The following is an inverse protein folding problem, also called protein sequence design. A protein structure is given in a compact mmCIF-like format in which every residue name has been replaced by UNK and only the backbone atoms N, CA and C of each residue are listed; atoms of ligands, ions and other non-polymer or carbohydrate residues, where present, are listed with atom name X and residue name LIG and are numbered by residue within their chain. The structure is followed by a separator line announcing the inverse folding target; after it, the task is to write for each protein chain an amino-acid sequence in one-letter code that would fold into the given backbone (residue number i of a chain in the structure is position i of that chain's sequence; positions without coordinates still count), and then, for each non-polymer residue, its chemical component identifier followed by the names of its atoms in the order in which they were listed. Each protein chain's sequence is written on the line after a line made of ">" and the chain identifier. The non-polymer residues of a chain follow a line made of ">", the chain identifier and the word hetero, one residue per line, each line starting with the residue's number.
data_IF_650427853439
#
_entry.id   IF_650427853439
#
_cell.length_a   1.000
_cell.length_b   1.000
_cell.length_c   1.000
_cell.angle_alpha   90.00
_cell.angle_beta   90.00
_cell.angle_gamma   90.00
#
_symmetry.space_group_name_H-M   'P 1'
#
loop_
_entity.id
_entity.type
_entity.pdbx_description
1 polymer ?
#
# COMPACT_ATOMS: atom_id res chain seq x y z
N UNK A 1 -3.96 10.53 6.65
CA UNK A 1 -3.71 9.71 7.45
C UNK A 1 -1.71 8.85 7.37
N UNK A 2 -0.87 9.06 6.45
CA UNK A 2 0.42 8.85 7.04
C UNK A 2 1.02 9.69 7.56
N UNK A 3 0.89 11.30 7.44
CA UNK A 3 1.28 11.95 8.15
C UNK A 3 1.16 12.29 9.62
N UNK A 4 0.09 11.64 9.84
CA UNK A 4 -0.87 11.90 11.52
C UNK A 4 -0.33 10.49 12.05
N UNK A 5 0.09 9.18 11.11
CA UNK A 5 0.41 7.64 11.61
C UNK A 5 2.46 7.87 12.46
N UNK A 6 3.16 8.68 11.59
CA UNK A 6 4.59 9.05 11.90
C UNK A 6 5.45 8.31 10.94
N UNK A 7 4.70 7.48 9.69
CA UNK A 7 6.19 6.84 8.82
C UNK A 7 6.20 8.29 7.36
N UNK A 8 7.69 8.16 7.58
CA UNK A 8 8.10 8.89 6.44
C UNK A 8 8.51 8.30 5.25
N UNK A 9 7.32 8.65 4.79
CA UNK A 9 6.88 7.74 3.23
C UNK A 9 8.31 8.00 1.98
N UNK A 10 8.97 9.53 2.56
CA UNK A 10 10.11 9.66 1.69
C UNK A 10 11.33 8.57 1.51
N UNK A 11 11.63 8.16 3.27
CA UNK A 11 12.49 7.51 3.45
C UNK A 11 12.38 5.97 2.95
N UNK A 12 11.15 5.67 3.59
CA UNK A 12 10.86 4.34 3.54
C UNK A 12 10.62 3.92 1.81
N UNK A 13 10.17 4.39 0.86
CA UNK A 13 10.47 4.61 -0.53
C UNK A 13 11.83 4.10 -0.93
N UNK A 14 12.68 5.32 -0.14
CA UNK A 14 14.09 5.13 -0.87
C UNK A 14 14.90 3.67 0.17
N UNK A 15 13.82 3.37 0.86
CA UNK A 15 14.80 1.63 1.53
C UNK A 15 13.47 0.38 0.83
N UNK A 16 12.99 0.79 -0.16
CA UNK A 16 12.02 -0.12 -0.75
C UNK A 16 11.08 -0.56 0.08
N UNK A 17 10.87 -0.17 1.20
CA UNK A 17 9.91 -0.70 2.34
C UNK A 17 8.62 0.21 2.10
N UNK A 18 7.70 -0.17 0.82
CA UNK A 18 6.52 -0.22 0.96
C UNK A 18 5.44 -0.90 1.91
N UNK A 19 6.16 -2.09 1.99
CA UNK A 19 4.94 -3.01 2.58
C UNK A 19 5.13 -2.51 4.18
N UNK A 20 5.93 -2.39 4.91
CA UNK A 20 6.28 -1.81 6.01
C UNK A 20 5.42 -0.14 6.33
N UNK A 21 5.53 0.48 5.49
CA UNK A 21 4.25 2.10 5.29
C UNK A 21 3.12 1.93 5.00
N UNK A 22 2.39 0.43 4.44
CA UNK A 22 1.26 0.40 3.94
C UNK A 22 0.63 -0.10 4.94
N UNK A 23 1.86 -0.61 5.74
CA UNK A 23 0.98 -1.92 7.08
C UNK A 23 1.09 -1.19 8.32
N UNK A 24 1.77 0.04 8.41
CA UNK A 24 1.94 1.38 9.54
C UNK A 24 0.75 1.94 9.36
N UNK A 25 0.42 2.39 8.55
CA UNK A 25 -1.27 3.24 8.00
C UNK A 25 -2.41 2.67 7.97
N UNK A 26 -2.68 1.11 7.95
CA UNK A 26 -3.69 -0.06 7.95
C UNK A 26 -4.24 -0.05 6.40
N UNK A 27 -3.13 0.33 5.78
CA UNK A 27 -4.10 0.08 4.20
C UNK A 27 -3.34 -0.79 3.14
N UNK A 28 -2.67 -1.55 3.86
CA UNK A 28 -2.11 -2.88 2.90
C UNK A 28 -2.88 -3.72 2.96
N UNK A 29 -3.43 -4.06 1.34
CA UNK A 29 -4.63 -4.92 1.23
C UNK A 29 -3.78 -6.79 1.45
N UNK A 30 -4.53 -7.11 1.62
CA UNK A 30 -4.29 -8.76 1.86
C UNK A 30 -5.42 -9.50 1.29
N UNK A 31 -5.43 -10.35 -0.15
CA UNK A 31 -6.44 -10.48 -0.35
C UNK A 31 -6.95 -12.26 -0.12
N UNK A 32 -5.90 -12.45 0.71
CA UNK A 32 -5.91 -14.08 0.22
C UNK A 32 -5.34 -15.34 -0.76
N UNK A 33 -5.36 -16.25 -0.84
CA UNK A 33 -4.94 -17.15 -1.85
C UNK A 33 -6.06 -17.31 -2.68
N UNK A 34 -5.54 -16.79 -3.81
CA UNK A 34 -6.55 -16.01 -5.27
C UNK A 34 -6.55 -17.29 -6.23
N UNK A 35 -5.91 -18.57 -6.04
CA UNK A 35 -5.69 -19.63 -6.99
C UNK A 35 -5.39 -18.72 -8.43
N UNK A 36 -4.92 -17.83 -8.74
CA UNK A 36 -4.72 -17.42 -10.38
C UNK A 36 -4.18 -16.35 -10.31
N UNK A 37 -3.17 -15.73 -11.17
CA UNK A 37 -2.33 -15.08 -11.42
C UNK A 37 -2.74 -14.39 -12.72
N UNK A 38 -2.76 -13.40 -12.78
CA UNK A 38 -3.30 -12.50 -14.21
C UNK A 38 -2.22 -11.06 -14.23
N UNK A 39 -1.25 -10.81 -13.37
CA UNK A 39 -0.13 -9.81 -13.33
C UNK A 39 -1.20 -8.94 -12.62
N UNK A 40 -0.97 -7.74 -12.43
CA UNK A 40 -1.21 -6.79 -11.21
C UNK A 40 -2.63 -5.81 -12.01
N UNK A 41 -3.64 -5.69 -11.11
CA UNK A 41 -5.07 -4.71 -11.52
C UNK A 41 -4.71 -3.23 -10.50
N UNK A 42 -5.09 -2.09 -11.38
CA UNK A 42 -4.74 -1.14 -10.25
C UNK A 42 -5.93 -0.27 -10.81
N UNK A 43 -6.91 0.24 -9.81
CA UNK A 43 -8.16 0.96 -10.00
C UNK A 43 -7.85 2.23 -9.39
N UNK A 44 -8.72 3.21 -9.81
CA UNK A 44 -8.38 4.55 -9.16
C UNK A 44 -10.14 5.10 -9.37
N UNK A 45 -10.78 5.53 -8.37
CA UNK A 45 -11.80 5.85 -8.48
C UNK A 45 -11.89 7.40 -8.17
N UNK A 46 -12.63 8.46 -8.89
CA UNK A 46 -12.79 9.49 -8.65
C UNK A 46 -14.15 9.79 -8.58
N UNK A 47 -14.57 11.06 -7.29
CA UNK A 47 -15.79 10.88 -7.28
C UNK A 47 -16.44 11.99 -7.24
N UNK A 48 -17.21 12.80 -7.48
CA UNK A 48 -17.78 14.29 -7.90
C UNK A 48 -16.69 15.24 -6.17
#
# INVERSE_FOLDING_TARGET
>A
RARAAGPDSAAMLADNDSTGFFEAIGDLLRPGPTLTNVNDLRAILIDP
#
